data_IF_356053661472
#
_entry.id   IF_356053661472
#
_cell.length_a   1.000
_cell.length_b   1.000
_cell.length_c   1.000
_cell.angle_alpha   90.00
_cell.angle_beta   90.00
_cell.angle_gamma   90.00
#
_symmetry.space_group_name_H-M   'P 1'
#
loop_
_entity.id
_entity.type
_entity.pdbx_description
1 polymer ?
#
# COMPACT_ATOMS: atom_id res chain seq x y z
N UNK A 1 12.80 29.71 -15.96
CA UNK A 1 14.01 28.48 -16.18
C UNK A 1 14.44 28.00 -14.34
N UNK A 2 14.87 28.57 -13.68
CA UNK A 2 15.02 28.12 -12.30
C UNK A 2 14.27 26.87 -11.54
N UNK A 3 12.73 27.88 -11.61
CA UNK A 3 11.51 27.04 -11.11
C UNK A 3 11.09 25.71 -12.22
N UNK A 4 11.15 25.54 -12.89
CA UNK A 4 10.81 24.76 -14.27
C UNK A 4 11.88 23.31 -13.85
N UNK A 5 13.38 23.83 -13.66
CA UNK A 5 14.34 22.83 -13.18
C UNK A 5 13.82 21.82 -11.94
N UNK A 6 13.42 22.89 -10.80
CA UNK A 6 13.25 22.41 -9.69
C UNK A 6 12.33 21.24 -9.62
N UNK A 7 11.05 22.05 -10.08
CA UNK A 7 10.05 21.15 -10.51
C UNK A 7 10.24 19.46 -11.38
N UNK A 8 10.88 19.67 -12.05
CA UNK A 8 11.77 18.46 -12.68
C UNK A 8 12.21 17.29 -11.73
N UNK A 9 13.08 17.74 -10.82
CA UNK A 9 13.62 17.72 -10.24
C UNK A 9 13.38 16.56 -9.06
N UNK A 10 11.76 17.73 -8.56
CA UNK A 10 11.12 17.40 -7.31
C UNK A 10 10.73 15.89 -8.48
N UNK A 11 10.19 16.03 -9.70
CA UNK A 11 9.29 15.04 -10.31
C UNK A 11 10.52 13.73 -10.45
N UNK A 12 11.33 13.59 -10.68
CA UNK A 12 12.01 12.17 -11.04
C UNK A 12 12.26 11.88 -9.60
N UNK A 13 12.39 12.83 -8.34
CA UNK A 13 12.67 12.21 -7.56
C UNK A 13 11.85 11.52 -6.63
N UNK A 14 10.39 12.04 -6.96
CA UNK A 14 9.05 11.15 -6.98
C UNK A 14 8.68 10.01 -7.05
N UNK A 15 9.20 9.97 -8.55
CA UNK A 15 9.42 8.33 -9.34
C UNK A 15 10.37 7.30 -8.87
N UNK A 16 11.41 8.14 -7.64
CA UNK A 16 12.34 6.99 -7.25
C UNK A 16 12.19 6.62 -6.03
N UNK A 17 10.56 6.60 -5.06
CA UNK A 17 10.51 6.06 -4.32
C UNK A 17 9.99 5.05 -4.59
N UNK A 18 10.87 4.13 -4.62
CA UNK A 18 10.49 2.38 -4.31
C UNK A 18 9.37 2.12 -3.35
N UNK A 19 8.35 1.55 -4.31
CA UNK A 19 6.99 0.62 -3.85
C UNK A 19 7.79 -0.44 -2.66
N UNK A 20 7.11 -0.39 -1.55
CA UNK A 20 7.29 -1.46 -0.44
C UNK A 20 7.09 -2.74 -1.23
N UNK A 21 5.87 -3.09 -2.27
CA UNK A 21 5.63 -3.84 -2.95
C UNK A 21 5.49 -3.33 -4.54
N UNK A 22 5.44 -4.52 -4.94
CA UNK A 22 5.11 -4.39 -6.32
C UNK A 22 3.73 -4.91 -6.99
N UNK A 23 3.22 -4.54 -8.35
CA UNK A 23 1.93 -4.78 -8.34
C UNK A 23 2.36 -6.57 -9.49
N UNK A 24 1.75 -7.36 -8.60
CA UNK A 24 1.77 -8.64 -9.07
C UNK A 24 2.75 -9.42 -8.09
N UNK A 25 3.24 -8.95 -7.16
CA UNK A 25 3.78 -9.74 -6.46
C UNK A 25 2.95 -10.26 -4.96
N UNK A 26 3.46 -11.74 -5.32
CA UNK A 26 2.51 -12.60 -4.47
C UNK A 26 1.94 -11.98 -2.94
N UNK A 27 1.17 -12.19 -2.54
CA UNK A 27 1.59 -11.42 -0.75
C UNK A 27 2.11 -13.06 -0.50
N UNK A 28 2.64 -12.91 0.70
CA UNK A 28 3.49 -14.00 1.42
C UNK A 28 3.51 -13.97 2.90
N UNK A 29 2.70 -12.90 3.44
CA UNK A 29 2.78 -12.41 4.56
C UNK A 29 1.26 -12.81 4.98
N UNK A 30 0.72 -13.31 6.01
CA UNK A 30 -0.43 -13.39 6.95
C UNK A 30 -0.72 -12.25 7.72
N UNK A 31 -1.19 -11.57 6.91
CA UNK A 31 -2.14 -10.11 7.45
C UNK A 31 -3.42 -10.77 8.33
N UNK A 32 -3.23 -10.76 9.28
CA UNK A 32 -4.58 -10.76 9.55
C UNK A 32 -5.19 -9.22 11.18
N UNK A 33 -6.33 -8.74 10.78
CA UNK A 33 -6.72 -8.23 11.70
C UNK A 33 -8.28 -8.14 12.09
N UNK A 34 -8.57 -7.56 13.32
CA UNK A 34 -10.28 -7.50 13.76
C UNK A 34 -10.90 -6.30 13.51
N UNK A 35 -12.01 -6.64 13.11
CA UNK A 35 -12.67 -5.31 12.35
C UNK A 35 -13.52 -4.55 13.21
N UNK A 36 -14.08 -3.62 13.12
CA UNK A 36 -14.80 -2.72 14.00
C UNK A 36 -16.56 -3.80 14.48
N UNK A 37 -17.14 -5.05 13.99
CA UNK A 37 -17.32 -5.21 14.65
C UNK A 37 -17.16 -6.76 15.68
N UNK A 38 -15.50 -7.08 15.52
CA UNK A 38 -14.99 -7.78 16.48
C UNK A 38 -15.18 -8.88 15.33
N UNK A 39 -15.18 -9.07 14.05
CA UNK A 39 -14.74 -10.42 13.28
C UNK A 39 -13.43 -10.18 13.04
N UNK A 40 -13.06 -11.40 13.05
CA UNK A 40 -11.51 -11.38 12.47
C UNK A 40 -11.74 -12.17 10.87
N UNK A 41 -10.37 -11.01 10.42
CA UNK A 41 -10.32 -11.63 8.84
C UNK A 41 -8.77 -11.73 8.94
N UNK A 42 -8.46 -12.82 7.50
CA UNK A 42 -7.67 -12.56 6.81
C UNK A 42 -7.36 -12.03 5.49
N UNK A 43 -6.15 -11.86 5.12
CA UNK A 43 -6.06 -11.08 3.53
C UNK A 43 -6.31 -12.36 3.04
N UNK A 44 -5.76 -13.57 3.07
CA UNK A 44 -5.85 -14.57 2.39
C UNK A 44 -7.30 -15.33 1.92
N UNK A 45 -8.41 -14.83 3.50
CA UNK A 45 -9.79 -15.72 3.23
C UNK A 45 -10.51 -14.43 2.68
N UNK A 46 -9.66 -13.17 2.68
CA UNK A 46 -11.19 -12.07 2.00
C UNK A 46 -10.35 -12.12 0.24
N UNK A 47 -9.28 -12.31 0.18
CA UNK A 47 -8.73 -12.38 -1.21
C UNK A 47 -8.99 -13.66 -2.13
N UNK A 48 -9.10 -15.06 -1.26
CA UNK A 48 -9.86 -16.10 -1.67
C UNK A 48 -10.80 -15.84 -1.71
N UNK A 49 -12.03 -15.41 -1.56
CA UNK A 49 -13.16 -14.97 -1.47
C UNK A 49 -13.29 -13.67 -2.97
N UNK A 50 -12.48 -13.53 -3.16
CA UNK A 50 -12.68 -12.90 -4.67
C UNK A 50 -12.49 -11.22 -4.17
N UNK A 51 -12.59 -10.68 -3.01
CA UNK A 51 -12.65 -9.42 -2.47
C UNK A 51 -10.88 -8.76 -3.01
N UNK A 52 -11.20 -7.54 -3.11
CA UNK A 52 -10.31 -6.45 -3.04
C UNK A 52 -9.73 -5.61 -1.86
N UNK A 53 -8.66 -6.01 -1.28
CA UNK A 53 -8.30 -5.42 0.48
C UNK A 53 -7.48 -4.08 -0.17
N UNK A 54 -7.45 -2.80 0.60
CA UNK A 54 -6.73 -1.97 0.33
C UNK A 54 -6.38 -1.85 2.25
N UNK A 55 -5.03 -1.61 2.14
CA UNK A 55 -4.76 -1.30 3.64
C UNK A 55 -3.67 0.30 3.85
N UNK A 56 -4.08 0.64 4.38
CA UNK A 56 -3.56 2.32 4.63
C UNK A 56 -2.89 2.13 5.77
N UNK A 57 -1.43 1.61 5.88
CA UNK A 57 -0.90 1.77 7.34
C UNK A 57 -0.21 3.46 7.63
N UNK A 58 -0.53 3.46 9.02
CA UNK A 58 0.15 4.99 9.33
C UNK A 58 -0.58 4.99 10.91
N UNK A 59 0.27 5.48 11.40
CA UNK A 59 0.19 5.66 12.98
C UNK A 59 -0.69 7.12 13.07
N UNK A 60 -1.25 7.02 14.10
CA UNK A 60 -2.47 7.82 14.45
C UNK A 60 -2.18 8.67 15.91
N UNK A 61 -1.07 8.91 15.87
CA UNK A 61 0.10 9.91 16.44
C UNK A 61 0.26 11.42 16.08
#
# INVERSE_FOLDING_TARGET
MKKHIIVLVILLLTMSLFAVWQVGEPITDDYSWTDSNGEEHSIHELTAAGKAVVIFWGESW
#
